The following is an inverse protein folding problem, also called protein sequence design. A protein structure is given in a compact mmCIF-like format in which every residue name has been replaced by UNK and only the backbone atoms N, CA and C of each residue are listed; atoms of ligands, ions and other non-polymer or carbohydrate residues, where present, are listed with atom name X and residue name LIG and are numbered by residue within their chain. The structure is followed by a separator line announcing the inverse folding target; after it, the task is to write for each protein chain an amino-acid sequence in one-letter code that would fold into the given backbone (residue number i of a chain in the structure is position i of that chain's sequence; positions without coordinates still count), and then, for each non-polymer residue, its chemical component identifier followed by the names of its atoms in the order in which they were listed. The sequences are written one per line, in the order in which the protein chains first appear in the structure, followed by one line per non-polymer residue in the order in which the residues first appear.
data_IF_616759219946
#
_entry.id   IF_616759219946
#
_cell.length_a   1.000
_cell.length_b   1.000
_cell.length_c   1.000
_cell.angle_alpha   90.00
_cell.angle_beta   90.00
_cell.angle_gamma   90.00
#
_symmetry.space_group_name_H-M   'P 1'
#
loop_
_entity.id
_entity.type
_entity.pdbx_description
1 polymer ?
#
# COMPACT_ATOMS: atom_id res chain seq x y z
N UNK A 1 -88.70 -16.13 34.82
CA UNK A 1 -88.83 -15.17 33.63
C UNK A 1 -87.39 -14.19 34.03
N UNK A 2 -86.69 -14.04 33.03
CA UNK A 2 -85.26 -13.87 32.68
C UNK A 2 -84.37 -13.41 33.52
N UNK A 3 -83.23 -14.78 33.64
CA UNK A 3 -82.31 -13.96 34.32
C UNK A 3 -80.90 -13.95 32.99
N UNK A 4 -80.18 -12.46 32.62
CA UNK A 4 -78.88 -13.02 31.48
C UNK A 4 -77.97 -13.82 31.89
N UNK A 5 -77.43 -14.93 30.81
CA UNK A 5 -75.92 -15.17 30.91
C UNK A 5 -75.29 -14.68 29.59
N UNK A 6 -74.30 -13.67 29.93
CA UNK A 6 -73.38 -12.81 29.08
C UNK A 6 -72.54 -14.06 28.16
N UNK A 7 -72.80 -13.76 26.57
CA UNK A 7 -72.37 -14.77 25.72
C UNK A 7 -70.75 -13.93 25.83
N UNK A 8 -69.93 -14.92 25.61
CA UNK A 8 -68.53 -14.85 25.51
C UNK A 8 -67.72 -14.21 24.29
N UNK A 9 -66.61 -13.44 24.51
CA UNK A 9 -66.13 -12.93 23.43
C UNK A 9 -65.68 -13.58 22.30
N UNK A 10 -65.50 -13.53 21.44
CA UNK A 10 -64.46 -14.26 20.34
C UNK A 10 -62.94 -13.71 20.22
N UNK A 11 -62.30 -15.22 20.47
CA UNK A 11 -60.84 -14.62 20.59
C UNK A 11 -60.88 -14.44 18.95
N UNK A 12 -59.51 -13.62 18.96
CA UNK A 12 -58.89 -12.70 17.76
C UNK A 12 -57.63 -13.96 17.21
N UNK A 13 -57.54 -14.15 16.40
CA UNK A 13 -56.56 -14.99 15.63
C UNK A 13 -55.55 -14.57 16.02
N UNK A 14 -54.03 -15.63 16.30
CA UNK A 14 -52.94 -15.02 16.60
C UNK A 14 -52.47 -14.44 15.35
N UNK A 15 -51.52 -13.18 15.42
CA UNK A 15 -50.31 -12.93 14.60
C UNK A 15 -50.01 -13.29 13.25
N UNK A 16 -50.39 -12.60 12.01
CA UNK A 16 -49.36 -13.08 11.09
C UNK A 16 -48.21 -12.92 11.32
N UNK A 17 -47.19 -14.09 11.26
CA UNK A 17 -45.64 -14.09 11.08
C UNK A 17 -45.52 -13.70 9.95
N UNK A 18 -44.78 -11.95 9.78
CA UNK A 18 -43.87 -11.87 8.91
C UNK A 18 -42.70 -12.63 8.86
N UNK A 19 -43.03 -13.54 7.36
CA UNK A 19 -41.39 -14.39 7.02
C UNK A 19 -40.77 -13.11 6.49
N UNK A 20 -39.78 -12.72 7.37
CA UNK A 20 -38.64 -11.72 6.84
C UNK A 20 -38.23 -12.66 5.88
N UNK A 21 -38.07 -12.54 4.63
CA UNK A 21 -36.88 -13.26 3.72
C UNK A 21 -35.44 -12.86 4.30
N UNK A 22 -34.88 -13.61 5.27
CA UNK A 22 -33.62 -13.41 5.24
C UNK A 22 -32.71 -12.93 3.54
N UNK A 23 -32.54 -11.65 3.21
CA UNK A 23 -31.54 -11.25 2.44
C UNK A 23 -30.21 -12.31 2.71
N UNK A 24 -29.81 -13.08 2.16
CA UNK A 24 -28.41 -13.96 2.36
C UNK A 24 -27.42 -12.25 2.04
N UNK A 25 -25.93 -12.77 2.92
CA UNK A 25 -25.17 -11.92 2.67
C UNK A 25 -24.86 -10.83 1.44
N UNK A 26 -25.40 -9.63 0.94
CA UNK A 26 -25.17 -9.34 -0.31
C UNK A 26 -23.73 -9.80 -0.44
N UNK A 27 -23.13 -10.32 -1.35
CA UNK A 27 -21.71 -10.44 -1.63
C UNK A 27 -21.23 -9.13 -2.37
N UNK A 28 -20.10 -9.26 -1.69
CA UNK A 28 -19.45 -7.93 -2.48
C UNK A 28 -18.82 -7.84 -3.59
N UNK A 29 -19.15 -7.02 -4.28
CA UNK A 29 -18.87 -7.29 -5.99
C UNK A 29 -17.15 -7.83 -6.20
N UNK A 30 -17.42 -8.69 -6.97
CA UNK A 30 -16.09 -9.42 -7.41
C UNK A 30 -14.81 -8.34 -7.48
N UNK A 31 -14.08 -8.42 -7.14
CA UNK A 31 -12.92 -7.76 -7.07
C UNK A 31 -12.14 -7.65 -8.27
N UNK A 32 -11.54 -6.40 -8.51
CA UNK A 32 -10.89 -5.96 -10.04
C UNK A 32 -9.91 -7.26 -10.67
N UNK A 33 -10.59 -8.15 -11.81
CA UNK A 33 -9.45 -9.23 -12.33
C UNK A 33 -9.87 -10.36 -12.00
N UNK A 34 -10.99 -10.63 -10.91
CA UNK A 34 -11.15 -11.47 -10.30
C UNK A 34 -11.15 -13.00 -11.12
N UNK A 35 -11.19 -13.64 -10.69
CA UNK A 35 -11.46 -14.91 -11.67
C UNK A 35 -10.60 -15.14 -13.25
N UNK A 36 -9.67 -14.05 -14.13
CA UNK A 36 -9.35 -13.94 -15.02
C UNK A 36 -7.49 -14.53 -14.58
N UNK A 37 -7.72 -15.41 -15.29
CA UNK A 37 -5.85 -16.29 -15.95
C UNK A 37 -5.19 -15.00 -16.56
N UNK A 38 -5.60 -14.13 -17.30
CA UNK A 38 -4.34 -12.54 -17.50
C UNK A 38 -5.43 -11.80 -18.18
N UNK A 39 -4.32 -10.62 -17.41
CA UNK A 39 -4.63 -9.24 -17.38
C UNK A 39 -3.48 -8.65 -18.28
N UNK A 40 -4.03 -7.33 -19.69
CA UNK A 40 -2.86 -6.56 -19.75
C UNK A 40 -2.31 -5.35 -19.61
N UNK A 41 -1.01 -5.12 -19.62
CA UNK A 41 -0.23 -3.89 -18.57
C UNK A 41 -1.34 -2.92 -18.64
N UNK A 42 -1.55 -2.66 -19.87
CA UNK A 42 -2.45 -1.16 -19.97
C UNK A 42 -3.73 -1.79 -19.07
N UNK A 43 -4.39 -2.41 -18.77
CA UNK A 43 -5.91 -2.57 -17.51
C UNK A 43 -4.87 -2.59 -16.74
N UNK A 44 -4.16 -3.02 -15.91
CA UNK A 44 -3.22 -2.91 -14.54
C UNK A 44 -2.76 -1.67 -14.88
N UNK A 45 -2.59 -0.62 -15.26
CA UNK A 45 -1.94 0.78 -15.33
C UNK A 45 -3.25 1.60 -15.31
N UNK A 46 -4.20 1.27 -15.83
CA UNK A 46 -5.65 1.79 -15.49
C UNK A 46 -6.30 1.68 -14.07
N UNK A 47 -6.27 0.16 -13.82
CA UNK A 47 -6.59 -0.20 -12.30
C UNK A 47 -5.52 0.70 -11.56
N UNK A 48 -4.59 0.37 -11.58
CA UNK A 48 -3.23 1.48 -10.55
C UNK A 48 -3.70 3.04 -10.46
N UNK A 49 -4.07 3.25 -11.45
CA UNK A 49 -4.53 4.70 -11.41
C UNK A 49 -6.00 5.33 -10.83
N UNK A 50 -6.87 4.26 -11.00
CA UNK A 50 -8.14 4.77 -10.42
C UNK A 50 -7.93 4.64 -8.57
N UNK A 51 -6.99 3.06 -8.43
CA UNK A 51 -6.54 2.76 -6.88
C UNK A 51 -5.62 3.98 -6.43
N UNK A 52 -4.80 5.17 -6.77
CA UNK A 52 -4.17 6.09 -6.60
C UNK A 52 -5.07 7.06 -6.10
N UNK A 53 -6.31 7.82 -7.73
CA UNK A 53 -7.26 8.18 -7.32
C UNK A 53 -7.97 8.75 -6.32
N UNK A 54 -8.47 7.33 -5.95
CA UNK A 54 -9.21 6.57 -4.65
C UNK A 54 -8.46 7.06 -3.53
N UNK A 55 -6.94 7.06 -3.43
CA UNK A 55 -6.29 7.10 -2.31
C UNK A 55 -5.70 8.52 -2.15
N UNK A 56 -5.85 9.60 -3.06
CA UNK A 56 -5.59 11.07 -3.03
C UNK A 56 -6.74 11.44 -1.98
N UNK A 57 -8.16 11.54 -1.75
CA UNK A 57 -8.70 11.50 -0.52
C UNK A 57 -8.40 11.23 0.82
N UNK A 58 -7.77 9.95 0.91
CA UNK A 58 -7.60 9.57 2.55
C UNK A 58 -6.65 10.69 3.28
N UNK A 59 -6.95 10.70 4.25
CA UNK A 59 -6.57 11.45 5.67
C UNK A 59 -4.87 11.68 5.30
N UNK A 60 -4.06 10.55 5.57
CA UNK A 60 -2.91 9.96 5.53
C UNK A 60 -2.29 10.41 4.49
N UNK A 61 -2.67 10.01 3.11
CA UNK A 61 -2.53 10.48 1.81
C UNK A 61 -2.42 12.47 1.55
N UNK A 62 -3.76 12.74 2.08
CA UNK A 62 -3.24 14.68 2.33
C UNK A 62 -2.71 15.19 3.22
N UNK A 63 -2.20 14.29 4.57
CA UNK A 63 -1.62 14.68 5.29
C UNK A 63 0.00 14.86 4.22
N UNK A 64 0.45 13.76 3.87
CA UNK A 64 1.50 13.88 3.16
C UNK A 64 1.77 14.29 1.46
N UNK A 65 0.60 15.11 0.82
CA UNK A 65 0.25 16.10 0.08
C UNK A 65 0.72 17.65 0.43
N UNK A 66 -0.17 17.60 1.63
CA UNK A 66 0.37 19.31 2.44
C UNK A 66 1.59 19.45 2.92
N UNK A 67 2.52 18.03 3.30
CA UNK A 67 3.40 18.25 3.88
C UNK A 67 5.25 18.59 2.84
N UNK A 68 4.39 18.14 1.31
CA UNK A 68 5.54 18.28 0.43
C UNK A 68 4.95 20.05 -0.35
N UNK A 69 3.63 20.06 -0.43
CA UNK A 69 3.49 21.77 -1.20
C UNK A 69 4.46 22.22 0.40
N UNK A 70 4.26 22.05 1.55
CA UNK A 70 4.91 22.80 2.46
C UNK A 70 6.56 22.91 2.57
N UNK A 71 6.97 21.71 2.19
CA UNK A 71 8.35 21.49 2.32
C UNK A 71 9.36 21.93 0.95
N UNK A 72 8.40 21.89 -0.01
CA UNK A 72 9.01 22.19 -1.34
C UNK A 72 8.51 23.63 -2.03
N UNK A 73 7.78 24.27 -0.64
CA UNK A 73 7.27 26.10 -1.41
C UNK A 73 6.28 25.87 -2.51
N UNK A 74 5.50 24.40 -3.08
CA UNK A 74 4.80 23.96 -4.23
C UNK A 74 3.25 24.51 -3.99
N UNK A 75 2.11 24.91 -4.60
CA UNK A 75 0.97 25.17 -4.59
C UNK A 75 0.17 24.18 -5.41
N UNK A 76 -1.46 23.99 -4.72
CA UNK A 76 -1.81 22.67 -5.51
C UNK A 76 -2.07 23.66 -7.04
N UNK A 77 -1.75 24.57 -7.39
CA UNK A 77 -1.79 25.10 -8.90
C UNK A 77 -0.37 23.98 -9.48
N UNK A 78 0.79 23.65 -9.15
CA UNK A 78 1.77 23.48 -9.32
C UNK A 78 1.70 21.89 -9.23
N UNK A 79 1.21 20.82 -8.61
CA UNK A 79 1.18 19.74 -8.43
C UNK A 79 -0.80 19.37 -7.79
N UNK A 80 -1.32 18.38 -8.20
CA UNK A 80 -2.35 18.23 -8.18
C UNK A 80 -2.14 16.71 -6.78
N UNK A 81 -3.37 16.73 -5.67
CA UNK A 81 -3.55 15.29 -4.54
C UNK A 81 -3.62 14.65 -5.79
N UNK A 82 -3.65 14.38 -6.90
CA UNK A 82 -4.00 12.79 -7.31
C UNK A 82 -2.35 12.41 -8.01
N UNK A 83 -1.77 13.77 -8.12
CA UNK A 83 0.06 13.06 -9.05
C UNK A 83 0.45 13.14 -7.90
N UNK A 84 0.05 13.64 -6.86
CA UNK A 84 1.17 13.14 -5.67
C UNK A 84 0.92 12.18 -4.72
N UNK A 85 -0.38 11.71 -4.91
CA UNK A 85 -1.12 9.79 -4.32
C UNK A 85 -0.80 8.80 -5.26
N UNK A 86 -0.66 9.22 -6.99
CA UNK A 86 0.35 8.23 -8.04
C UNK A 86 1.83 7.93 -7.51
N UNK A 87 2.47 9.47 -7.41
CA UNK A 87 3.77 9.59 -7.01
C UNK A 87 4.29 8.60 -5.56
N UNK A 88 3.37 8.66 -4.67
CA UNK A 88 3.60 8.10 -3.54
C UNK A 88 3.01 6.72 -3.74
N UNK A 89 2.33 6.00 -4.09
CA UNK A 89 1.99 4.72 -4.63
C UNK A 89 2.83 4.04 -4.88
N UNK A 90 3.18 4.15 -6.70
CA UNK A 90 4.72 3.80 -6.93
C UNK A 90 5.64 3.95 -6.13
N UNK A 91 6.47 4.94 -5.61
CA UNK A 91 7.48 4.89 -4.63
C UNK A 91 7.06 4.30 -3.81
N UNK A 92 6.03 3.78 -2.88
CA UNK A 92 6.02 2.87 -2.15
C UNK A 92 5.95 1.54 -2.25
N UNK A 93 5.31 1.37 -4.02
CA UNK A 93 5.41 0.04 -4.13
C UNK A 93 6.48 -0.87 -4.34
N UNK A 94 7.24 0.27 -5.57
CA UNK A 94 8.72 -0.34 -6.05
C UNK A 94 9.71 0.09 -6.01
N UNK A 95 10.02 0.38 -4.57
CA UNK A 95 10.93 0.39 -3.66
C UNK A 95 11.52 -1.01 -3.19
N UNK A 96 12.71 -0.77 -2.21
CA UNK A 96 13.35 -1.70 -1.80
C UNK A 96 12.33 -2.05 -0.29
N UNK A 97 11.89 -3.20 -0.39
CA UNK A 97 10.98 -3.76 0.74
C UNK A 97 9.58 -2.87 1.30
N UNK A 98 9.48 -2.48 0.07
CA UNK A 98 8.00 -1.72 -0.56
C UNK A 98 7.09 -2.83 -0.79
N UNK A 99 5.81 -2.33 -0.81
CA UNK A 99 4.54 -3.38 -0.41
C UNK A 99 4.10 -4.51 -1.85
N UNK A 100 5.08 -4.05 -2.83
CA UNK A 100 4.99 -5.46 -3.53
C UNK A 100 6.43 -6.25 -3.44
N UNK A 101 7.03 -6.23 -2.67
CA UNK A 101 8.17 -7.10 -1.76
C UNK A 101 9.12 -7.20 -2.98
N UNK A 102 9.55 -6.35 -3.05
CA UNK A 102 11.21 -6.27 -4.26
C UNK A 102 11.76 -5.83 -3.20
N UNK A 103 13.13 -7.06 -3.13
CA UNK A 103 14.73 -6.62 -2.22
C UNK A 103 15.51 -6.22 -3.32
N UNK A 104 16.34 -4.95 -2.79
CA UNK A 104 17.48 -4.46 -2.97
C UNK A 104 18.80 -5.63 -3.20
N UNK A 105 18.98 -6.09 -3.60
CA UNK A 105 20.52 -6.41 -3.85
C UNK A 105 21.32 -6.09 -5.06
N UNK A 106 22.61 -6.79 -5.22
CA UNK A 106 23.86 -6.72 -6.55
C UNK A 106 23.22 -7.72 -7.07
N UNK A 107 22.60 -7.47 -8.61
CA UNK A 107 22.54 -8.54 -9.73
C UNK A 107 23.63 -8.51 -10.62
N UNK A 108 24.15 -7.22 -10.86
CA UNK A 108 25.08 -7.21 -12.37
C UNK A 108 24.42 -7.36 -13.53
N UNK A 109 23.14 -6.85 -13.75
CA UNK A 109 22.14 -7.33 -14.72
C UNK A 109 22.13 -5.79 -15.47
N UNK A 110 21.67 -5.84 -16.75
CA UNK A 110 21.38 -4.33 -17.15
C UNK A 110 20.10 -3.25 -16.19
N UNK A 111 20.27 -2.08 -16.78
CA UNK A 111 19.64 -1.22 -15.54
C UNK A 111 18.49 -0.89 -16.05
N UNK A 112 17.59 -1.83 -16.43
CA UNK A 112 16.20 -2.36 -17.05
C UNK A 112 14.98 -2.75 -15.68
N UNK A 113 13.64 -2.53 -16.04
CA UNK A 113 12.49 -3.10 -15.13
C UNK A 113 12.45 -4.47 -15.44
N UNK A 114 12.70 -4.86 -16.74
CA UNK A 114 12.50 -6.21 -17.30
C UNK A 114 12.75 -7.67 -16.63
N UNK A 115 13.86 -7.48 -15.89
CA UNK A 115 14.35 -8.32 -14.84
C UNK A 115 13.47 -8.77 -13.98
N UNK A 116 12.58 -7.36 -13.22
CA UNK A 116 11.83 -7.31 -12.39
C UNK A 116 10.50 -8.14 -12.50
N UNK A 117 9.76 -8.09 -14.27
CA UNK A 117 8.68 -8.45 -14.64
C UNK A 117 8.94 -9.97 -14.73
N UNK A 118 10.31 -10.25 -15.09
CA UNK A 118 10.62 -12.08 -15.81
C UNK A 118 10.31 -12.55 -14.20
N UNK A 119 10.92 -11.90 -13.21
CA UNK A 119 11.00 -12.50 -11.77
C UNK A 119 9.17 -12.91 -11.41
N UNK A 120 8.63 -11.23 -11.56
CA UNK A 120 7.42 -11.40 -10.95
C UNK A 120 6.81 -12.31 -12.08
N UNK A 121 6.53 -12.43 -13.63
CA UNK A 121 5.56 -13.97 -14.41
C UNK A 121 6.10 -15.33 -13.63
N UNK A 122 7.53 -15.50 -13.14
CA UNK A 122 7.56 -16.85 -12.86
C UNK A 122 7.31 -17.21 -11.21
N UNK A 123 7.10 -15.59 -10.55
CA UNK A 123 6.59 -16.05 -9.21
C UNK A 123 4.68 -16.65 -9.05
N UNK A 124 5.07 -17.84 -7.99
CA UNK A 124 3.81 -18.11 -7.31
C UNK A 124 3.12 -17.66 -7.09
N UNK A 125 1.99 -16.18 -7.33
CA UNK A 125 1.21 -15.55 -7.11
C UNK A 125 -0.07 -16.23 -6.19
N UNK A 126 -0.04 -17.53 -6.79
CA UNK A 126 -1.59 -18.10 -6.24
C UNK A 126 -1.31 -18.39 -4.55
N UNK A 127 -0.35 -18.68 -4.04
CA UNK A 127 0.20 -18.73 -2.68
C UNK A 127 0.38 -17.67 -1.63
N UNK A 128 0.42 -16.58 -2.28
CA UNK A 128 0.75 -15.06 -1.97
C UNK A 128 -1.19 -14.48 -1.98
N UNK A 129 -2.18 -14.91 -2.65
CA UNK A 129 -3.03 -14.83 -2.45
C UNK A 129 -3.97 -15.71 -2.31
N UNK A 130 -3.70 -16.96 -1.28
CA UNK A 130 -4.48 -17.73 -0.59
C UNK A 130 -3.72 -17.19 1.03
N UNK A 131 -2.30 -16.90 1.05
CA UNK A 131 -1.92 -16.07 2.35
C UNK A 131 -2.35 -14.54 2.49
N UNK A 132 -2.87 -13.87 1.71
CA UNK A 132 -3.25 -12.98 1.99
C UNK A 132 -4.92 -12.68 2.29
N UNK A 133 -5.69 -14.09 1.97
CA UNK A 133 -6.97 -14.63 2.26
C UNK A 133 -7.36 -15.21 3.26
N UNK A 134 -6.60 -15.85 3.76
CA UNK A 134 -6.47 -16.76 4.79
C UNK A 134 -6.67 -16.57 6.50
N UNK A 135 -7.59 -16.54 7.00
CA UNK A 135 -7.97 -16.16 8.45
C UNK A 135 -7.29 -16.78 9.51
N UNK A 136 -6.46 -16.17 10.17
CA UNK A 136 -5.80 -16.37 11.26
C UNK A 136 -5.87 -17.20 12.26
N UNK A 137 -5.34 -18.44 12.35
CA UNK A 137 -5.23 -19.32 13.64
C UNK A 137 -4.96 -18.64 14.99
N UNK A 138 -6.19 -18.22 15.85
CA UNK A 138 -6.06 -17.49 16.91
C UNK A 138 -4.71 -18.75 17.63
N UNK A 139 -3.23 -18.70 18.08
CA UNK A 139 -2.87 -19.26 18.66
C UNK A 139 -3.21 -18.88 20.39
N UNK A 140 -4.29 -19.74 20.65
CA UNK A 140 -4.60 -19.68 22.38
C UNK A 140 -3.16 -20.06 23.06
N UNK A 141 -2.46 -18.95 23.37
CA UNK A 141 -1.24 -19.31 24.47
C UNK A 141 -1.95 -19.82 25.61
N UNK A 142 -2.13 -21.13 25.95
CA UNK A 142 -2.04 -22.04 26.96
C UNK A 142 -0.82 -22.08 27.67
N UNK A 143 -0.51 -20.83 28.15
CA UNK A 143 0.84 -20.72 28.95
C UNK A 143 0.37 -21.54 30.48
N UNK A 144 1.18 -23.02 30.40
CA UNK A 144 0.45 -24.06 32.06
C UNK A 144 0.87 -22.71 32.91
N UNK A 145 -0.08 -22.33 34.03
CA UNK A 145 0.62 -21.76 35.39
C UNK A 145 1.64 -22.30 35.77
N UNK A 146 2.94 -22.03 35.81
CA UNK A 146 3.85 -22.33 37.07
C UNK A 146 3.94 -22.16 38.72
N UNK A 147 3.51 -23.49 38.78
CA UNK A 147 2.77 -23.29 40.31
C UNK A 147 3.75 -22.16 41.31
N UNK A 148 3.27 -21.48 41.68
CA UNK A 148 4.05 -20.55 43.04
C UNK A 148 4.36 -21.19 44.25
N UNK A 149 5.62 -21.25 44.07
CA UNK A 149 6.00 -21.68 45.45
C UNK A 149 4.94 -20.76 46.66
N UNK A 150 4.31 -21.76 48.15
CA UNK A 150 4.00 -21.59 48.84
C UNK A 150 5.37 -21.01 49.59
N UNK A 151 5.05 -19.18 49.86
CA UNK A 151 5.47 -18.57 51.25
C UNK A 151 5.44 -17.32 50.28
N UNK A 152 4.54 -16.61 50.85
CA UNK A 152 4.12 -15.06 51.19
C UNK A 152 2.63 -14.79 51.11
N UNK A 153 2.20 -15.04 52.22
CA UNK A 153 0.79 -14.55 52.90
C UNK A 153 1.05 -13.49 53.60
N UNK A 154 1.14 -12.28 53.29
CA UNK A 154 0.13 -10.98 53.76
C UNK A 154 -0.09 -10.02 53.25
N UNK A 155 -0.67 -9.33 52.28
CA UNK A 155 -1.78 -8.13 52.44
C UNK A 155 -2.39 -8.34 50.77
N UNK A 156 -3.42 -8.26 51.14
CA UNK A 156 -4.60 -8.49 50.71
C UNK A 156 -5.42 -7.39 50.81
N UNK A 157 -5.59 -5.91 49.76
CA UNK A 157 -6.11 -4.75 49.78
C UNK A 157 -6.63 -4.33 48.07
N UNK A 158 -8.22 -4.95 47.84
CA UNK A 158 -8.57 -4.01 46.86
C UNK A 158 -8.11 -4.02 45.61
N UNK A 159 -7.91 -5.04 44.68
CA UNK A 159 -8.39 -4.80 43.18
C UNK A 159 -9.58 -6.06 42.89
N UNK A 160 -10.68 -5.03 42.47
CA UNK A 160 -11.63 -5.75 41.88
C UNK A 160 -10.85 -6.33 40.32
N UNK A 161 -10.74 -7.15 40.13
CA UNK A 161 -10.20 -7.77 38.82
C UNK A 161 -11.81 -8.10 38.07
N UNK A 162 -11.98 -6.86 37.55
CA UNK A 162 -13.29 -6.92 36.41
C UNK A 162 -12.66 -8.13 35.21
N UNK A 163 -12.86 -8.72 34.45
CA UNK A 163 -12.49 -9.50 33.52
C UNK A 163 -12.12 -8.25 32.23
N UNK A 164 -11.20 -7.51 31.98
CA UNK A 164 -11.11 -6.73 30.37
C UNK A 164 -11.42 -7.89 29.54
N UNK A 165 -12.55 -7.49 28.92
CA UNK A 165 -13.00 -8.24 27.23
C UNK A 165 -11.71 -8.12 26.66
N UNK A 166 -10.58 -8.88 26.82
CA UNK A 166 -9.54 -9.05 25.36
C UNK A 166 -10.78 -8.86 24.08
N UNK A 167 -11.26 -8.03 23.44
CA UNK A 167 -11.70 -7.93 21.80
C UNK A 167 -10.13 -8.29 21.58
N UNK A 168 -10.15 -9.34 20.73
CA UNK A 168 -8.65 -9.88 19.89
C UNK A 168 -8.98 -8.45 18.88
N UNK A 169 -7.87 -7.91 19.46
CA UNK A 169 -7.37 -7.59 18.15
C UNK A 169 -7.09 -8.47 17.13
N UNK A 170 -7.18 -8.32 16.00
CA UNK A 170 -7.07 -8.89 14.94
C UNK A 170 -5.50 -8.80 14.63
N UNK A 171 -5.06 -10.72 14.21
CA UNK A 171 -3.61 -9.97 14.16
C UNK A 171 -3.37 -9.75 13.16
N UNK A 172 -2.25 -9.07 12.32
CA UNK A 172 -2.01 -8.30 11.39
C UNK A 172 -1.79 -9.76 10.00
N UNK A 173 -2.70 -9.61 8.99
CA UNK A 173 -2.50 -10.80 8.11
C UNK A 173 -0.59 -11.38 8.30
N UNK A 174 -0.38 -12.46 7.77
CA UNK A 174 1.03 -12.82 7.70
C UNK A 174 1.97 -12.08 6.54
N UNK A 175 2.50 -11.72 7.37
CA UNK A 175 3.41 -10.25 5.74
C UNK A 175 4.54 -11.36 5.57
N UNK A 176 4.02 -11.15 3.86
CA UNK A 176 5.38 -12.23 3.11
C UNK A 176 6.60 -11.91 3.52
N UNK A 177 7.06 -12.72 3.65
CA UNK A 177 8.74 -12.21 4.27
C UNK A 177 9.64 -12.56 3.27
N UNK A 178 9.24 -13.50 2.17
CA UNK A 178 10.11 -14.07 0.96
C UNK A 178 9.94 -12.31 0.04
N UNK A 179 11.39 -12.21 -0.96
CA UNK A 179 10.95 -11.54 -1.80
C UNK A 179 10.32 -11.96 -3.02
N UNK A 180 9.26 -10.94 -3.86
CA UNK A 180 8.90 -11.49 -4.85
C UNK A 180 9.87 -10.90 -5.94
N UNK A 181 10.51 -10.61 -5.58
CA UNK A 181 11.53 -9.59 -6.97
C UNK A 181 13.04 -9.57 -6.09
N UNK A 182 14.26 -9.44 -6.98
CA UNK A 182 15.30 -9.15 -5.94
C UNK A 182 15.90 -7.95 -7.48
N UNK A 183 16.09 -6.83 -6.81
CA UNK A 183 16.63 -5.93 -8.12
C UNK A 183 17.88 -4.98 -7.77
N UNK A 184 18.64 -4.46 -8.54
CA UNK A 184 19.60 -3.21 -8.09
C UNK A 184 18.74 -1.62 -8.05
N UNK A 185 19.51 -0.71 -8.03
CA UNK A 185 19.09 0.58 -7.53
C UNK A 185 18.55 0.94 -8.73
N UNK A 186 19.55 1.14 -9.84
CA UNK A 186 18.79 1.22 -11.18
C UNK A 186 17.55 0.66 -11.76
N UNK A 187 17.40 -0.91 -11.90
CA UNK A 187 16.20 -1.07 -11.83
C UNK A 187 15.09 -1.05 -11.14
N UNK A 188 15.28 -0.85 -10.26
CA UNK A 188 14.17 0.26 -9.04
C UNK A 188 13.83 1.36 -9.46
N UNK A 189 14.52 2.15 -9.83
CA UNK A 189 14.30 3.44 -10.40
C UNK A 189 13.92 3.42 -11.59
N UNK A 190 13.99 2.35 -12.61
CA UNK A 190 13.74 2.54 -14.12
C UNK A 190 12.38 1.80 -13.96
N UNK A 191 12.20 0.47 -12.98
CA UNK A 191 10.64 0.52 -12.57
C UNK A 191 9.78 1.67 -12.28
N UNK A 192 10.44 2.31 -11.33
CA UNK A 192 9.62 3.45 -10.73
C UNK A 192 9.04 4.98 -11.73
N UNK A 193 10.21 4.90 -12.82
CA UNK A 193 10.18 6.05 -13.75
C UNK A 193 9.40 5.34 -15.09
N UNK A 194 9.48 4.19 -15.02
CA UNK A 194 8.22 3.39 -16.39
C UNK A 194 6.49 3.95 -15.79
N UNK A 195 6.54 3.28 -14.60
CA UNK A 195 5.13 3.27 -14.14
C UNK A 195 4.30 5.10 -13.67
N UNK A 196 5.60 5.83 -12.95
CA UNK A 196 4.98 7.25 -13.29
C UNK A 196 4.88 7.48 -14.57
N UNK A 197 5.57 7.42 -15.39
CA UNK A 197 5.24 7.66 -17.12
C UNK A 197 3.83 7.06 -17.34
N UNK A 198 3.39 5.84 -17.19
CA UNK A 198 2.23 5.30 -17.63
C UNK A 198 1.51 5.54 -16.95
N UNK A 199 1.33 6.20 -15.06
CA UNK A 199 0.37 5.98 -14.96
C UNK A 199 0.07 7.69 -14.91
N UNK A 200 0.59 8.48 -15.89
CA UNK A 200 0.35 9.96 -16.17
C UNK A 200 0.75 10.83 -15.26
N UNK A 201 1.71 10.83 -14.23
CA UNK A 201 2.10 11.58 -13.24
C UNK A 201 2.62 12.95 -14.17
N UNK A 202 1.98 14.10 -13.36
CA UNK A 202 2.33 15.46 -13.97
C UNK A 202 3.77 16.09 -13.83
N UNK A 203 4.43 16.53 -14.54
CA UNK A 203 5.85 16.86 -14.57
C UNK A 203 6.84 16.17 -15.25
N UNK A 204 7.87 15.77 -14.68
CA UNK A 204 8.96 14.91 -15.41
C UNK A 204 9.73 13.78 -14.58
N UNK A 205 9.79 12.87 -14.97
CA UNK A 205 10.44 12.06 -14.41
C UNK A 205 11.61 11.26 -14.67
N UNK A 206 12.77 11.39 -14.27
CA UNK A 206 13.94 10.65 -15.02
C UNK A 206 14.75 9.94 -13.60
N UNK A 207 15.93 9.86 -14.18
CA UNK A 207 17.27 9.15 -13.59
C UNK A 207 18.00 10.41 -13.34
N UNK A 208 18.87 10.19 -12.04
CA UNK A 208 20.04 10.68 -11.61
C UNK A 208 20.95 10.07 -10.85
N UNK A 209 22.10 10.11 -10.95
CA UNK A 209 23.82 9.75 -10.63
C UNK A 209 23.92 10.29 -9.15
N UNK A 210 23.47 10.25 -7.87
CA UNK A 210 24.35 10.89 -7.07
C UNK A 210 25.92 10.55 -7.07
N UNK A 211 26.07 9.56 -6.81
CA UNK A 211 27.79 9.09 -6.81
C UNK A 211 27.52 7.98 -8.45
N UNK A 212 28.91 7.83 -8.40
CA UNK A 212 29.16 6.48 -9.32
C UNK A 212 28.26 5.84 -9.87
N UNK A 213 28.21 4.62 -9.14
CA UNK A 213 27.56 3.45 -8.87
C UNK A 213 25.88 3.88 -7.90
N UNK A 214 25.70 4.28 -8.37
CA UNK A 214 24.02 4.96 -7.71
C UNK A 214 22.56 5.53 -8.22
N UNK A 215 22.29 4.43 -8.75
CA UNK A 215 21.13 5.31 -10.13
C UNK A 215 19.69 5.88 -8.66
N UNK A 216 19.40 6.66 -8.85
CA UNK A 216 17.93 7.06 -8.16
C UNK A 216 17.22 8.11 -9.25
N UNK A 217 15.87 7.83 -8.85
CA UNK A 217 14.73 8.53 -9.49
C UNK A 217 14.91 10.24 -8.82
N UNK A 218 14.13 11.07 -9.97
CA UNK A 218 14.33 11.99 -9.50
C UNK A 218 12.98 12.62 -10.28
N UNK A 219 11.66 12.92 -9.36
CA UNK A 219 10.47 14.00 -9.65
C UNK A 219 10.62 15.52 -9.57
N UNK A 220 10.30 15.92 -11.26
CA UNK A 220 10.29 17.72 -10.94
C UNK A 220 9.05 17.71 -11.26
N UNK A 221 8.98 19.00 -10.75
CA UNK A 221 7.59 19.33 -10.45
C UNK A 221 7.66 20.85 -11.12
N UNK A 222 7.10 21.20 -12.02
CA UNK A 222 6.67 21.96 -12.66
C UNK A 222 6.37 23.74 -11.57
N UNK A 223 7.13 24.54 -11.76
CA UNK A 223 6.00 25.92 -10.73
C UNK A 223 5.64 26.60 -11.77
N UNK A 224 4.31 26.64 -11.55
CA UNK A 224 3.61 27.87 -12.28
C UNK A 224 3.65 29.30 -12.45
N UNK A 225 4.03 29.67 -13.44
CA UNK A 225 4.13 31.28 -13.80
C UNK A 225 3.88 31.85 -12.50
N UNK A 226 4.51 32.46 -11.59
CA UNK A 226 3.67 33.27 -10.65
C UNK A 226 4.47 33.25 -9.30
N UNK A 227 5.43 32.24 -8.65
CA UNK A 227 6.55 32.38 -7.99
C UNK A 227 7.73 33.11 -8.46
N UNK A 228 8.48 34.20 -7.50
CA UNK A 228 9.63 34.58 -8.04
C UNK A 228 10.41 33.89 -8.16
N UNK A 229 10.54 33.06 -9.39
CA UNK A 229 12.13 32.21 -9.78
C UNK A 229 11.75 31.58 -11.46
N UNK A 230 11.84 32.26 -12.03
CA UNK A 230 12.00 32.14 -13.58
C UNK A 230 13.12 30.73 -14.67
N UNK A 231 12.69 29.67 -14.98
CA UNK A 231 13.01 28.96 -15.81
C UNK A 231 13.62 27.23 -15.39
N UNK A 232 13.74 26.48 -16.11
CA UNK A 232 13.94 24.85 -15.12
C UNK A 232 14.83 24.96 -14.26
N UNK A 233 15.25 26.22 -14.10
CA UNK A 233 16.00 26.76 -12.39
C UNK A 233 15.25 26.45 -11.08
N UNK A 234 14.03 26.62 -11.86
CA UNK A 234 13.16 26.96 -10.38
C UNK A 234 12.06 25.71 -10.63
N UNK A 235 12.18 24.47 -11.12
CA UNK A 235 11.60 23.17 -10.51
C UNK A 235 11.92 22.36 -9.56
N UNK A 236 10.58 22.23 -8.76
CA UNK A 236 11.15 21.64 -7.51
C UNK A 236 11.14 19.94 -7.80
N UNK A 237 12.67 19.53 -7.73
CA UNK A 237 13.50 18.76 -7.62
C UNK A 237 13.24 17.70 -6.35
N UNK A 238 12.34 16.79 -6.51
CA UNK A 238 11.93 15.78 -5.58
C UNK A 238 12.66 14.40 -5.73
N UNK A 239 13.87 14.09 -4.77
CA UNK A 239 14.20 13.06 -5.02
C UNK A 239 13.21 11.64 -4.63
N UNK A 240 13.74 10.20 -4.85
CA UNK A 240 12.71 9.20 -5.36
C UNK A 240 13.61 8.22 -4.85
N UNK A 241 13.84 7.54 -3.45
CA UNK A 241 14.95 6.66 -3.02
C UNK A 241 14.07 5.62 -3.06
N UNK A 242 14.06 4.64 -4.68
CA UNK A 242 13.58 3.37 -4.11
C UNK A 242 14.54 2.68 -4.03
N UNK A 243 16.14 2.59 -3.45
CA UNK A 243 16.71 2.15 -2.79
C UNK A 243 17.42 2.73 -1.71
N UNK A 244 17.82 1.95 -0.63
CA UNK A 244 18.40 2.67 0.88
C UNK A 244 19.92 2.88 0.85
N UNK A 245 20.40 2.91 0.07
CA UNK A 245 21.77 2.59 -0.69
C UNK A 245 22.59 3.78 -0.24
N UNK A 246 23.23 3.86 0.64
CA UNK A 246 23.99 5.69 1.44
C UNK A 246 23.07 6.40 1.54
N UNK A 247 21.57 5.96 2.41
CA UNK A 247 20.88 6.47 2.70
C UNK A 247 19.87 6.15 3.90
N UNK A 248 20.10 6.93 5.27
CA UNK A 248 19.53 6.61 6.28
C UNK A 248 17.86 5.68 6.47
N UNK A 249 17.94 5.11 7.42
CA UNK A 249 16.35 4.31 7.47
C UNK A 249 15.21 5.20 7.72
N UNK A 250 15.59 6.49 7.50
CA UNK A 250 14.41 7.32 7.79
C UNK A 250 14.32 7.95 5.91
N UNK A 251 15.40 7.84 5.08
CA UNK A 251 15.14 8.29 4.08
C UNK A 251 13.37 7.81 3.16
N UNK A 252 13.10 9.03 3.11
CA UNK A 252 11.69 8.52 2.45
C UNK A 252 11.56 9.79 1.04
N UNK A 253 10.23 9.40 0.08
CA UNK A 253 9.96 10.85 -0.94
C UNK A 253 10.60 12.25 -0.56
N UNK A 254 10.94 12.48 -1.07
CA UNK A 254 11.27 13.82 -0.99
C UNK A 254 12.89 13.92 0.25
N UNK A 255 13.28 12.82 0.59
CA UNK A 255 14.57 13.62 0.96
C UNK A 255 15.52 14.15 0.74
N UNK A 256 16.12 15.18 1.74
CA UNK A 256 17.42 15.74 1.28
C UNK A 256 19.26 15.17 1.30
N UNK A 257 18.91 13.78 1.39
CA UNK A 257 20.74 13.11 1.95
C UNK A 257 21.66 13.22 0.51
N UNK A 258 20.56 12.98 -0.61
CA UNK A 258 21.39 13.51 -1.67
C UNK A 258 21.43 15.07 -2.60
N UNK A 259 22.16 15.44 -3.14
CA UNK A 259 22.18 16.88 -3.83
C UNK A 259 21.76 16.31 -4.84
N UNK A 260 20.30 17.44 -5.25
CA UNK A 260 20.03 17.24 -6.69
C UNK A 260 20.23 18.55 -7.92
N UNK A 261 21.85 18.40 -7.96
CA UNK A 261 22.77 19.71 -8.28
C UNK A 261 23.20 18.85 -9.83
N UNK A 262 23.25 18.01 -9.76
CA UNK A 262 23.22 17.16 -11.22
C UNK A 262 22.35 17.31 -12.40
N UNK A 263 22.35 16.77 -13.55
CA UNK A 263 21.61 16.46 -15.18
C UNK A 263 20.49 15.19 -14.67
N UNK A 264 19.55 15.32 -14.82
CA UNK A 264 18.46 14.56 -14.35
C UNK A 264 18.54 13.76 -16.51
N UNK A 265 18.31 12.41 -16.03
CA UNK A 265 18.33 12.07 -17.42
C UNK A 265 16.87 11.56 -17.56
N UNK A 266 16.47 11.39 -18.44
CA UNK A 266 14.36 10.86 -19.24
C UNK A 266 15.11 9.52 -19.32
N UNK A 267 14.25 8.92 -18.59
CA UNK A 267 13.99 7.43 -18.84
C UNK A 267 12.58 6.85 -19.98
N UNK A 268 12.83 7.13 -21.03
CA UNK A 268 12.43 6.64 -22.26
C UNK A 268 11.87 5.28 -22.40
N UNK A 269 12.48 4.26 -22.21
CA UNK A 269 12.44 3.03 -22.77
C UNK A 269 11.24 2.41 -22.33
N UNK A 270 10.54 1.56 -23.04
CA UNK A 270 9.23 0.56 -22.77
C UNK A 270 9.47 -0.50 -22.62
N UNK A 271 9.49 -0.50 -21.09
CA UNK A 271 9.88 -2.41 -20.30
C UNK A 271 8.65 -2.91 -20.77
N UNK A 272 8.04 -2.54 -20.87
CA UNK A 272 6.24 -3.43 -21.51
C UNK A 272 5.44 -2.17 -21.86
N UNK A 273 4.70 -3.07 -22.85
CA UNK A 273 4.13 -2.85 -23.72
C UNK A 273 2.43 -2.79 -23.43
N UNK A 274 1.83 -1.84 -23.69
CA UNK A 274 0.13 -1.85 -23.06
C UNK A 274 -0.68 -2.87 -23.40
N UNK A 275 -0.21 -3.82 -23.78
CA UNK A 275 -0.79 -5.37 -25.05
C UNK A 275 0.28 -6.63 -24.25
N UNK A 276 0.87 -6.02 -23.29
CA UNK A 276 1.56 -7.12 -22.95
C UNK A 276 0.34 -8.01 -21.70
N UNK A 277 0.73 -8.95 -21.70
CA UNK A 277 -0.25 -9.81 -21.31
C UNK A 277 0.34 -10.46 -19.89
N UNK A 278 0.08 -10.06 -18.53
CA UNK A 278 0.51 -10.13 -17.48
C UNK A 278 -0.64 -11.87 -16.84
N UNK A 279 0.10 -12.14 -15.87
CA UNK A 279 -0.20 -13.43 -15.15
C UNK A 279 -1.67 -12.79 -14.52
N UNK A 280 -2.72 -12.82 -14.37
CA UNK A 280 -3.82 -12.18 -13.48
C UNK A 280 -3.69 -12.30 -12.17
N UNK A 281 -3.38 -13.49 -11.78
CA UNK A 281 -3.16 -13.48 -10.11
C UNK A 281 -2.07 -12.65 -9.50
N UNK A 282 -0.75 -12.08 -10.45
CA UNK A 282 0.19 -11.09 -10.14
C UNK A 282 -0.13 -9.82 -9.95
N UNK A 283 -1.30 -9.54 -10.73
CA UNK A 283 -2.16 -8.35 -10.98
C UNK A 283 -2.90 -8.17 -9.87
N UNK A 284 -3.69 -9.02 -9.53
CA UNK A 284 -4.56 -9.37 -8.59
C UNK A 284 -3.61 -8.82 -7.62
N UNK A 285 -2.47 -9.09 -6.76
CA UNK A 285 -1.75 -9.31 -5.65
C UNK A 285 -1.21 -8.10 -6.16
N UNK A 286 -1.04 -7.61 -6.95
CA UNK A 286 -0.47 -5.88 -6.61
C UNK A 286 -1.33 -4.88 -6.65
N UNK A 287 -2.26 -5.41 -7.42
CA UNK A 287 -3.00 -4.16 -7.25
C UNK A 287 -3.83 -4.48 -5.73
N UNK A 288 -4.38 -5.61 -5.00
CA UNK A 288 -4.95 -6.12 -3.28
C UNK A 288 -3.65 -4.99 -2.36
N UNK A 289 -2.32 -5.13 -2.80
CA UNK A 289 -1.23 -4.99 -2.47
C UNK A 289 -1.49 -3.21 -1.92
N UNK A 290 -1.50 -2.80 -3.02
CA UNK A 290 -1.69 -1.07 -3.70
C UNK A 290 -2.72 -0.67 -3.00
N UNK A 291 -3.70 -1.27 -2.65
CA UNK A 291 -5.38 -0.80 -1.94
C UNK A 291 -5.41 -0.88 -0.46
N UNK A 292 -4.63 -2.12 -0.03
CA UNK A 292 -4.54 -2.43 1.40
C UNK A 292 -3.37 -1.50 2.11
N UNK A 293 -2.13 -1.38 1.41
CA UNK A 293 -1.38 -0.47 1.98
C UNK A 293 -0.96 0.80 1.71
N UNK A 294 -1.18 1.44 0.60
CA UNK A 294 -1.94 3.12 0.18
C UNK A 294 -2.22 3.85 1.02
N UNK A 295 -3.03 3.44 1.89
CA UNK A 295 -3.81 4.12 3.55
C UNK A 295 -2.77 4.44 4.09
N UNK A 296 -1.92 3.66 4.68
CA UNK A 296 -0.95 3.72 5.38
C UNK A 296 -0.31 5.09 5.48
N UNK A 297 0.14 5.31 7.17
CA UNK A 297 0.46 6.81 7.01
C UNK A 297 2.64 6.13 6.56
N UNK A 298 3.18 7.73 6.48
CA UNK A 298 4.44 7.52 6.01
C UNK A 298 5.31 6.75 6.97
N UNK A 299 5.11 6.59 8.51
CA UNK A 299 5.23 6.03 9.77
C UNK A 299 5.06 4.73 9.23
N UNK A 300 4.17 4.02 9.32
CA UNK A 300 3.49 2.77 9.05
C UNK A 300 4.08 1.84 8.09
N UNK A 301 4.28 2.73 6.88
CA UNK A 301 4.95 2.31 5.56
C UNK A 301 6.63 2.53 6.18
N UNK A 302 6.86 2.93 6.66
CA UNK A 302 8.11 3.33 7.43
C UNK A 302 8.95 1.95 8.26
N UNK A 303 8.41 2.30 9.43
CA UNK A 303 8.58 0.77 10.07
C UNK A 303 8.09 -0.57 9.34
N UNK A 304 7.05 -0.20 8.39
CA UNK A 304 6.93 -1.94 7.80
C UNK A 304 8.68 -2.25 6.49
N UNK A 305 8.53 -1.08 6.15
CA UNK A 305 10.00 -1.26 5.14
C UNK A 305 11.33 -2.07 5.92
N UNK A 306 11.20 -0.76 7.08
CA UNK A 306 12.27 -1.42 7.83
C UNK A 306 12.51 -2.96 9.16
N UNK A 307 11.60 -3.33 8.37
CA UNK A 307 11.49 -4.89 9.01
C UNK A 307 11.64 -5.71 8.20
N UNK A 308 11.39 -5.39 6.51
CA UNK A 308 11.48 -6.50 5.44
C UNK A 308 12.73 -5.96 4.68
N UNK A 309 13.22 -4.69 4.81
CA UNK A 309 14.61 -4.04 4.34
C UNK A 309 15.63 -4.92 5.23
N UNK A 310 16.54 -6.02 4.86
CA UNK A 310 17.06 -6.16 5.58
C UNK A 310 18.79 -5.90 5.00
N UNK A 311 18.88 -4.96 5.41
CA UNK A 311 20.58 -4.23 5.59
C UNK A 311 20.30 -2.71 6.34
#
# INVERSE_FOLDING_TARGET
MRFSVAPAAPELPSSIATREESAGPETAPPGPFEGRESVTYGEFIEELRRVADELADTPEVRRGYERLLSEYQLTSADVSPQTYSRVRLVFEATRDGGFWGIRWDITDRMPWSDAIWEQWRAHDWTKEEEAATSPLSVETDTTPGRAASRDDAASEAARETTPREVIPRAAAPREVTSPTAVAECDELSALFALLARDLEIDGFVGLFWPTWNHTVAVWQVPRSAGGAGQGPAGDARILVPTSQIWLSRQATLGTREFKTNRVVFPYRRRDLRPEAELPGPLVRALVDRARRYGPLSDEQLLARRNRLGGS
#
